data_IF_336950933663
#
_entry.id   IF_336950933663
#
_cell.length_a   1.000
_cell.length_b   1.000
_cell.length_c   1.000
_cell.angle_alpha   90.00
_cell.angle_beta   90.00
_cell.angle_gamma   90.00
#
_symmetry.space_group_name_H-M   'P 1'
#
loop_
_entity.id
_entity.type
_entity.pdbx_description
1 polymer ?
#
# COMPACT_ATOMS: atom_id res chain seq x y z
N UNK A 1 17.71 -15.14 11.73
CA UNK A 1 18.35 -14.62 10.60
C UNK A 1 18.42 -14.63 8.89
N UNK A 2 17.48 -14.88 8.35
CA UNK A 2 16.70 -13.49 7.81
C UNK A 2 15.30 -13.52 7.68
N UNK A 3 14.64 -12.96 8.51
CA UNK A 3 13.10 -12.77 8.41
C UNK A 3 12.79 -11.11 7.80
N UNK A 4 13.45 -11.18 6.09
CA UNK A 4 12.74 -9.96 5.62
C UNK A 4 11.70 -9.69 5.70
N UNK A 5 11.25 -8.22 5.90
CA UNK A 5 9.72 -7.68 5.99
C UNK A 5 8.44 -8.06 5.40
N UNK A 6 8.80 -9.66 4.82
CA UNK A 6 7.77 -9.85 3.94
C UNK A 6 6.01 -9.31 4.54
N UNK A 7 6.33 -8.97 5.57
CA UNK A 7 4.21 -8.70 6.04
C UNK A 7 4.11 -7.77 5.27
N UNK A 8 5.03 -6.61 4.66
CA UNK A 8 4.39 -5.72 4.00
C UNK A 8 3.81 -5.77 2.83
N UNK A 9 4.82 -6.85 1.94
CA UNK A 9 4.59 -7.41 0.35
C UNK A 9 2.69 -8.05 1.00
N UNK A 10 2.66 -9.05 1.81
CA UNK A 10 1.80 -9.66 1.87
C UNK A 10 0.50 -9.00 2.07
N UNK A 11 0.68 -7.28 3.14
CA UNK A 11 -0.40 -6.86 3.30
C UNK A 11 -0.87 -5.75 1.93
N UNK A 12 0.25 -5.50 1.58
CA UNK A 12 -0.08 -5.03 -0.08
C UNK A 12 -1.08 -5.66 -1.05
N UNK A 13 -0.42 -7.33 -0.98
CA UNK A 13 -1.33 -8.12 -1.89
C UNK A 13 -2.35 -8.77 -1.34
N UNK A 14 -2.92 -8.65 0.05
CA UNK A 14 -4.15 -9.39 0.91
C UNK A 14 -5.05 -7.83 0.27
N UNK A 15 -4.51 -6.38 0.21
CA UNK A 15 -5.26 -4.76 -0.12
C UNK A 15 -5.63 -5.12 -1.51
N UNK A 16 -4.70 -5.45 -2.29
CA UNK A 16 -5.01 -5.69 -4.13
C UNK A 16 -6.03 -6.50 -3.99
N UNK A 17 -6.47 -7.64 -3.32
CA UNK A 17 -7.12 -8.31 -3.62
C UNK A 17 -8.77 -8.11 -3.23
N UNK A 18 -8.75 -7.15 -1.89
CA UNK A 18 -9.73 -6.89 -1.57
C UNK A 18 -10.14 -5.83 -2.37
N UNK A 19 -9.52 -4.70 -2.74
CA UNK A 19 -10.21 -3.62 -4.30
C UNK A 19 -10.36 -4.12 -5.04
N UNK A 20 -9.54 -5.64 -5.65
CA UNK A 20 -10.36 -6.03 -6.59
C UNK A 20 -11.74 -6.62 -6.65
N UNK A 21 -11.87 -7.76 -5.52
CA UNK A 21 -13.39 -7.89 -5.33
C UNK A 21 -14.26 -6.92 -5.17
N UNK A 22 -14.08 -5.77 -4.89
CA UNK A 22 -14.27 -4.45 -4.30
C UNK A 22 -15.20 -3.53 -5.94
N UNK A 23 -13.82 -3.87 -7.08
CA UNK A 23 -14.07 -3.12 -7.80
C UNK A 23 -15.03 -4.43 -8.95
N UNK A 24 -14.94 -5.18 -8.83
CA UNK A 24 -14.94 -6.17 -9.58
C UNK A 24 -17.09 -6.04 -9.53
N UNK A 25 -17.44 -6.02 -7.83
CA UNK A 25 -18.85 -6.27 -8.14
C UNK A 25 -19.42 -5.16 -7.54
N UNK A 26 -18.57 -3.33 -7.78
CA UNK A 26 -19.59 -2.14 -7.75
C UNK A 26 -19.32 -2.43 -9.37
N UNK A 27 -18.18 -2.71 -10.38
CA UNK A 27 -18.66 -2.96 -12.07
C UNK A 27 -19.70 -3.66 -12.19
N UNK A 28 -19.85 -4.74 -11.88
CA UNK A 28 -21.03 -5.99 -12.26
C UNK A 28 -22.54 -5.61 -11.68
N UNK A 29 -22.12 -4.63 -10.94
CA UNK A 29 -23.50 -3.78 -10.00
C UNK A 29 -23.97 -2.60 -10.91
N UNK A 30 -23.41 -2.18 -12.12
CA UNK A 30 -23.44 -0.92 -13.10
C UNK A 30 -23.02 -0.11 -12.15
N UNK A 31 -22.50 0.09 -11.16
CA UNK A 31 -21.70 1.42 -10.31
C UNK A 31 -20.35 2.07 -10.53
N UNK A 32 -20.11 2.09 -12.03
CA UNK A 32 -18.87 1.81 -12.35
C UNK A 32 -17.93 3.16 -11.99
N UNK A 33 -19.05 4.24 -11.40
CA UNK A 33 -18.10 5.76 -10.63
C UNK A 33 -17.58 5.06 -9.25
N UNK A 34 -18.11 4.26 -8.73
CA UNK A 34 -17.53 3.96 -6.73
C UNK A 34 -16.54 2.80 -7.53
N UNK A 35 -16.53 1.92 -8.60
CA UNK A 35 -15.96 0.97 -8.45
C UNK A 35 -14.49 1.62 -9.04
N UNK A 36 -14.47 2.91 -9.43
CA UNK A 36 -13.10 3.66 -9.91
C UNK A 36 -12.61 4.22 -8.87
N UNK A 37 -13.78 5.03 -8.10
CA UNK A 37 -12.93 5.73 -6.62
C UNK A 37 -12.80 4.53 -5.83
N UNK A 38 -12.74 2.61 -5.70
CA UNK A 38 -12.43 2.10 -4.61
C UNK A 38 -10.94 1.71 -5.12
N UNK A 39 -10.73 1.87 -6.48
CA UNK A 39 -9.51 1.96 -6.85
C UNK A 39 -8.70 2.91 -6.61
N UNK A 40 -8.76 4.39 -6.69
CA UNK A 40 -8.06 5.10 -6.15
C UNK A 40 -8.32 5.35 -4.50
N UNK A 41 -9.00 4.71 -4.10
CA UNK A 41 -8.91 4.67 -2.35
C UNK A 41 -7.68 3.52 -2.09
N UNK A 42 -7.73 2.66 -3.08
CA UNK A 42 -6.87 1.75 -2.68
C UNK A 42 -5.38 1.92 -2.73
N UNK A 43 -5.03 2.51 -3.84
CA UNK A 43 -3.91 2.74 -4.35
C UNK A 43 -3.42 3.94 -3.36
N UNK A 44 -4.48 4.61 -2.70
CA UNK A 44 -4.00 5.97 -1.40
C UNK A 44 -3.91 5.21 -0.04
N UNK A 45 -4.55 4.29 0.03
CA UNK A 45 -3.99 3.58 1.24
C UNK A 45 -2.60 2.98 1.11
N UNK A 46 -2.13 2.13 0.50
CA UNK A 46 -1.00 1.93 -0.58
C UNK A 46 0.33 2.77 -0.03
N UNK A 47 -0.30 3.46 -0.58
CA UNK A 47 0.82 4.67 -0.70
C UNK A 47 1.13 5.34 0.45
N UNK A 48 -0.02 5.60 1.68
CA UNK A 48 -0.16 5.58 2.87
C UNK A 48 1.27 5.21 3.96
N UNK A 49 0.77 3.21 2.99
CA UNK A 49 1.67 2.52 4.00
C UNK A 49 3.47 2.36 3.45
N UNK A 50 3.68 2.97 2.02
CA UNK A 50 5.00 3.02 2.05
C UNK A 50 5.97 4.20 2.55
N UNK A 51 5.11 5.68 2.74
CA UNK A 51 5.57 6.60 3.73
C UNK A 51 6.39 6.00 4.89
N UNK A 52 5.93 5.61 6.00
CA UNK A 52 7.10 5.28 6.79
C UNK A 52 8.03 4.58 6.26
N UNK A 53 8.33 3.42 5.55
CA UNK A 53 9.66 3.01 5.03
C UNK A 53 10.23 4.16 4.57
N UNK A 54 9.85 4.27 3.56
CA UNK A 54 10.70 5.50 3.38
C UNK A 54 11.28 6.52 4.46
N UNK A 55 10.29 6.73 5.27
CA UNK A 55 10.63 7.78 6.23
C UNK A 55 12.32 6.82 7.09
N UNK A 56 11.67 5.36 7.31
CA UNK A 56 12.78 4.77 7.74
C UNK A 56 14.02 5.06 6.99
N UNK A 57 14.19 4.54 5.82
CA UNK A 57 15.06 4.60 4.56
C UNK A 57 15.52 5.80 5.28
N UNK A 58 15.13 6.61 5.21
CA UNK A 58 15.51 8.37 5.44
C UNK A 58 16.35 8.52 6.85
N UNK A 59 16.33 7.97 7.82
CA UNK A 59 16.38 7.63 8.89
C UNK A 59 18.03 6.92 9.22
N UNK A 60 18.17 6.02 8.48
CA UNK A 60 19.68 5.07 8.38
C UNK A 60 20.11 5.44 7.38
N UNK A 61 20.08 6.54 6.40
CA UNK A 61 20.63 7.27 5.25
C UNK A 61 21.16 8.28 6.69
N UNK A 62 20.47 9.27 7.05
CA UNK A 62 20.92 10.12 8.02
C UNK A 62 22.02 9.24 9.54
N UNK A 63 21.66 8.19 9.90
CA UNK A 63 22.50 7.66 10.40
C UNK A 63 24.14 7.28 10.01
N UNK A 64 23.92 6.65 9.15
CA UNK A 64 25.06 6.37 7.94
C UNK A 64 25.97 7.76 7.92
N UNK A 65 25.27 8.56 7.58
CA UNK A 65 25.90 9.95 7.44
C UNK A 65 26.45 10.83 9.06
N UNK A 66 26.55 10.11 10.05
CA UNK A 66 25.96 10.84 11.51
C UNK A 66 25.78 12.69 11.69
N UNK A 67 24.43 12.44 10.77
CA UNK A 67 23.36 14.10 10.80
C UNK A 67 23.31 14.06 11.83
N UNK A 68 23.40 14.21 12.99
CA UNK A 68 23.15 14.51 14.40
C UNK A 68 22.22 15.97 14.07
#
# INVERSE_FOLDING_TARGET
MLGVDVSLIFKLAALAIIITIFYTFLKQAGRDEYAYMTLLAGLAIALLWVIPLIMDLFKAVRAVFQLY
#
